data_IF_102704441878
#
_entry.id   IF_102704441878
#
_cell.length_a   1.000
_cell.length_b   1.000
_cell.length_c   1.000
_cell.angle_alpha   90.00
_cell.angle_beta   90.00
_cell.angle_gamma   90.00
#
_symmetry.space_group_name_H-M   'P 1'
#
loop_
_entity.id
_entity.type
_entity.pdbx_description
1 polymer ?
#
# COMPACT_ATOMS: atom_id res chain seq x y z
N UNK A 1 -13.84 -3.70 10.81
CA UNK A 1 -14.39 -2.17 10.55
C UNK A 1 -13.00 -1.59 11.74
N UNK A 2 -12.44 -0.87 10.85
CA UNK A 2 -11.28 -0.12 11.54
C UNK A 2 -10.28 -0.58 12.80
N UNK A 3 -9.85 -1.80 12.30
CA UNK A 3 -9.08 -2.36 13.41
C UNK A 3 -8.02 -1.87 14.35
N UNK A 4 -7.69 -1.03 13.83
CA UNK A 4 -6.29 -0.04 14.13
C UNK A 4 -6.22 1.30 15.11
N UNK A 5 -8.17 1.98 14.96
CA UNK A 5 -8.48 2.87 15.35
C UNK A 5 -8.15 3.01 16.91
N UNK A 6 -7.19 4.09 17.54
CA UNK A 6 -7.17 4.17 18.73
C UNK A 6 -5.98 3.72 19.43
N UNK A 7 -5.07 2.92 18.46
CA UNK A 7 -3.94 1.93 19.11
C UNK A 7 -2.77 2.98 18.54
N UNK A 8 -1.75 2.81 19.32
CA UNK A 8 -0.04 2.96 19.59
C UNK A 8 0.71 2.73 17.51
N UNK A 9 1.57 3.06 16.99
CA UNK A 9 2.05 2.58 16.31
C UNK A 9 2.25 0.69 16.01
N UNK A 10 3.46 0.56 17.44
CA UNK A 10 3.30 -0.75 18.08
C UNK A 10 2.46 -1.79 17.92
N UNK A 11 1.18 -1.38 18.92
CA UNK A 11 -0.19 -1.86 19.07
C UNK A 11 -0.87 -2.55 17.75
N UNK A 12 -0.52 -1.17 16.36
CA UNK A 12 -1.06 -1.58 15.11
C UNK A 12 -0.54 -2.85 14.36
N UNK A 13 0.75 -2.35 14.20
CA UNK A 13 1.52 -3.37 14.02
C UNK A 13 1.42 -4.88 14.42
N UNK A 14 1.38 -5.22 15.65
CA UNK A 14 1.15 -6.44 16.42
C UNK A 14 0.07 -6.62 15.99
N UNK A 15 -1.25 -5.91 15.95
CA UNK A 15 -2.56 -6.31 14.86
C UNK A 15 -2.65 -7.02 14.10
N UNK A 16 -2.17 -5.76 13.43
CA UNK A 16 -2.47 -6.29 11.49
C UNK A 16 -0.95 -7.30 11.56
N UNK A 17 -0.23 -7.85 11.75
CA UNK A 17 0.50 -9.10 12.27
C UNK A 17 -0.42 -10.76 12.20
N UNK A 18 -1.15 -10.23 13.78
CA UNK A 18 -2.13 -11.32 13.56
C UNK A 18 -3.18 -11.24 12.44
N UNK A 19 -3.80 -10.50 12.02
CA UNK A 19 -4.58 -10.61 11.33
C UNK A 19 -3.81 -11.29 9.95
N UNK A 20 -2.76 -10.95 9.27
CA UNK A 20 -2.08 -11.28 8.29
C UNK A 20 -1.99 -12.80 8.78
N UNK A 21 -1.38 -13.47 9.66
CA UNK A 21 -1.29 -14.90 10.42
C UNK A 21 -2.88 -15.38 10.34
N UNK A 22 -3.45 -15.38 10.66
CA UNK A 22 -5.03 -15.67 10.86
C UNK A 22 -5.38 -16.11 9.41
N UNK A 23 -5.10 -15.23 8.35
CA UNK A 23 -5.66 -15.37 7.18
C UNK A 23 -4.74 -16.39 6.83
N UNK A 24 -3.77 -16.21 6.62
CA UNK A 24 -2.74 -17.31 6.08
C UNK A 24 -2.84 -18.65 6.84
N UNK A 25 -2.82 -18.76 7.69
CA UNK A 25 -3.07 -20.04 8.45
C UNK A 25 -4.12 -20.77 8.20
N UNK A 26 -5.60 -20.20 8.47
CA UNK A 26 -6.49 -21.17 8.32
C UNK A 26 -6.95 -20.62 6.77
N UNK A 27 -6.31 -20.17 6.09
CA UNK A 27 -6.92 -20.01 4.59
C UNK A 27 -8.19 -19.47 4.80
N UNK A 28 -8.83 -18.48 5.76
CA UNK A 28 -10.14 -17.84 5.87
C UNK A 28 -9.86 -16.25 4.85
N UNK A 29 -11.18 -16.21 4.08
CA UNK A 29 -11.02 -14.95 3.65
C UNK A 29 -11.91 -13.70 4.58
N UNK A 30 -10.59 -12.58 4.91
CA UNK A 30 -10.60 -11.95 5.61
C UNK A 30 -11.52 -10.30 4.74
N UNK A 31 -12.23 -9.75 5.50
CA UNK A 31 -12.28 -8.27 5.06
C UNK A 31 -12.27 -6.99 6.46
N UNK A 32 -11.37 -6.25 5.33
CA UNK A 32 -10.77 -5.35 6.05
C UNK A 32 -11.23 -3.94 5.75
N UNK A 33 -12.23 -3.08 6.67
CA UNK A 33 -12.43 -1.99 6.50
C UNK A 33 -11.57 -0.89 7.07
N UNK A 34 -11.17 0.49 6.46
CA UNK A 34 -10.26 1.42 6.93
C UNK A 34 -10.10 2.00 6.03
N UNK A 35 -10.02 3.36 6.27
CA UNK A 35 -9.13 4.33 5.86
C UNK A 35 -8.10 4.94 5.91
N UNK A 36 -6.68 4.24 6.10
CA UNK A 36 -5.83 4.26 6.64
C UNK A 36 -5.22 2.96 5.86
N UNK A 37 -4.83 4.07 4.41
CA UNK A 37 -3.93 3.29 3.00
C UNK A 37 -2.97 2.62 3.73
N UNK A 38 -1.97 2.75 4.46
CA UNK A 38 -0.96 2.55 5.57
C UNK A 38 -1.30 0.94 6.03
N UNK A 39 -2.16 0.71 6.29
CA UNK A 39 -2.69 -0.51 6.93
C UNK A 39 -3.11 -1.55 5.91
N UNK A 40 -3.80 -0.83 4.98
CA UNK A 40 -4.41 -1.60 3.73
C UNK A 40 -3.18 -2.00 2.46
N UNK A 41 -2.51 -1.20 2.66
CA UNK A 41 -1.23 -1.21 1.71
C UNK A 41 -0.82 -2.36 2.34
N UNK A 42 -0.74 -3.14 3.70
CA UNK A 42 0.88 -3.72 4.52
C UNK A 42 -0.38 -5.28 4.56
N UNK A 43 -1.52 -4.89 4.39
CA UNK A 43 -2.55 -6.44 4.54
C UNK A 43 -3.39 -6.85 3.66
N UNK A 44 -3.67 -6.06 2.76
CA UNK A 44 -4.75 -6.60 1.75
C UNK A 44 -4.11 -6.80 0.23
N UNK A 45 -4.29 -7.74 -0.17
CA UNK A 45 -4.23 -8.39 -1.42
C UNK A 45 -5.01 -7.70 -2.43
N UNK A 46 -6.49 -7.31 -1.96
CA UNK A 46 -7.38 -6.85 -2.77
C UNK A 46 -7.91 -5.72 -2.34
N UNK A 47 -8.30 -4.83 -3.34
CA UNK A 47 -9.16 -3.73 -2.71
C UNK A 47 -10.42 -2.96 -3.32
N UNK A 48 -11.40 -3.23 -2.71
CA UNK A 48 -12.44 -2.66 -3.21
C UNK A 48 -12.42 -0.82 -2.67
N UNK A 49 -12.29 -0.01 -3.40
CA UNK A 49 -12.55 1.70 -3.27
C UNK A 49 -13.86 1.93 -3.36
N UNK A 50 -14.63 2.74 -2.30
CA UNK A 50 -16.05 2.56 -2.50
C UNK A 50 -15.87 4.59 -2.27
N UNK A 51 -16.74 5.14 -3.17
CA UNK A 51 -16.86 6.50 -3.25
C UNK A 51 -18.26 6.82 -3.41
N UNK A 52 -18.96 8.09 -2.60
CA UNK A 52 -19.89 7.82 -2.61
C UNK A 52 -21.42 7.34 -2.75
N UNK A 53 -20.20 6.33 -1.70
CA UNK A 53 -21.84 5.17 -1.94
C UNK A 53 -21.72 4.02 -3.03
N UNK A 54 -20.48 4.56 -3.74
CA UNK A 54 -20.63 3.27 -5.16
C UNK A 54 -18.84 2.49 -5.21
N UNK A 55 -19.16 1.65 -5.62
CA UNK A 55 -17.56 1.02 -5.96
C UNK A 55 -17.15 1.86 -7.10
N UNK A 56 -16.10 2.46 -6.59
CA UNK A 56 -15.50 3.40 -7.52
C UNK A 56 -14.13 2.52 -8.21
N UNK A 57 -13.49 1.57 -8.10
CA UNK A 57 -11.88 0.77 -8.25
C UNK A 57 -12.30 -0.92 -7.43
N UNK A 58 -11.76 -1.47 -8.33
CA UNK A 58 -11.74 -3.41 -7.69
C UNK A 58 -10.95 -3.46 -8.34
N UNK A 59 -9.98 -4.49 -7.40
CA UNK A 59 -8.42 -4.76 -8.34
C UNK A 59 -7.59 -5.24 -7.02
N UNK A 60 -6.02 -5.84 -7.37
CA UNK A 60 -5.23 -6.12 -7.06
C UNK A 60 -4.47 -5.04 -6.48
N UNK A 61 -4.13 -5.14 -4.70
CA UNK A 61 -3.48 -4.08 -3.99
C UNK A 61 -2.29 -3.08 -4.95
N UNK A 62 -1.50 -3.64 -5.85
CA UNK A 62 -0.65 -2.95 -6.37
C UNK A 62 -1.39 -1.96 -7.68
N UNK A 63 -2.47 -2.52 -8.45
CA UNK A 63 -2.75 -1.84 -9.46
C UNK A 63 -3.80 -0.95 -9.00
N UNK A 64 -4.51 -0.98 -7.75
CA UNK A 64 -5.06 0.34 -7.23
C UNK A 64 -4.10 1.37 -7.06
N UNK A 65 -3.22 1.13 -6.21
CA UNK A 65 -2.29 2.12 -5.45
C UNK A 65 -1.72 2.69 -6.48
N UNK A 66 -1.23 2.20 -7.85
CA UNK A 66 -0.33 2.68 -8.96
C UNK A 66 -1.20 3.70 -9.18
N UNK A 67 -3.26 3.89 -9.89
CA UNK A 67 -3.76 4.86 -9.61
C UNK A 67 -4.04 5.96 -8.66
N UNK A 68 -3.03 6.56 -8.41
CA UNK A 68 -2.71 7.20 -6.90
C UNK A 68 -3.27 8.41 -7.39
N UNK A 69 -3.46 9.31 -8.72
CA UNK A 69 -3.77 10.55 -9.11
C UNK A 69 -5.43 10.43 -8.94
N UNK A 70 -6.28 9.25 -9.10
CA UNK A 70 -7.64 8.79 -8.99
C UNK A 70 -8.06 9.16 -7.47
N UNK A 71 -7.43 7.78 -6.87
CA UNK A 71 -7.26 7.78 -5.06
C UNK A 71 -7.45 9.20 -4.74
N UNK A 72 -6.17 10.14 -4.88
CA UNK A 72 -6.23 11.37 -4.32
C UNK A 72 -7.37 12.06 -4.74
N UNK A 73 -7.90 12.37 -5.95
CA UNK A 73 -9.18 12.99 -5.99
C UNK A 73 -10.24 12.78 -5.48
N UNK A 74 -10.28 11.56 -4.66
CA UNK A 74 -11.86 10.69 -4.11
C UNK A 74 -11.22 11.28 -2.54
N UNK A 75 -10.16 11.90 -2.33
CA UNK A 75 -10.00 12.33 -0.91
C UNK A 75 -9.20 11.48 -0.08
N UNK A 76 -8.52 10.16 -0.51
CA UNK A 76 -7.95 9.05 0.00
C UNK A 76 -6.24 9.27 -0.74
N UNK A 77 -5.30 9.05 0.41
CA UNK A 77 -4.11 9.56 0.26
C UNK A 77 -3.40 7.56 -0.12
N UNK A 78 -2.59 8.00 -1.07
CA UNK A 78 -1.64 6.48 -0.91
C UNK A 78 -0.36 6.39 -0.16
N UNK A 79 0.00 5.18 0.11
CA UNK A 79 1.27 5.56 1.17
C UNK A 79 2.37 6.55 0.75
N UNK A 80 3.03 7.23 0.91
CA UNK A 80 4.01 8.07 1.40
C UNK A 80 5.22 7.52 0.35
N UNK A 81 5.38 6.34 0.76
CA UNK A 81 6.91 5.37 -0.04
C UNK A 81 6.20 5.59 -1.52
N UNK A 82 4.88 5.01 -1.79
CA UNK A 82 4.25 4.76 -3.27
C UNK A 82 4.36 5.72 -4.34
N UNK A 83 4.17 6.87 -3.81
CA UNK A 83 4.07 7.93 -4.13
C UNK A 83 5.34 8.46 -4.87
N UNK A 84 6.36 8.31 -3.72
CA UNK A 84 7.98 8.67 -3.92
C UNK A 84 8.50 7.99 -5.34
N UNK A 85 7.99 6.55 -5.39
CA UNK A 85 8.42 5.98 -6.33
C UNK A 85 7.39 6.16 -7.80
N UNK A 86 6.62 6.37 -7.55
CA UNK A 86 6.21 6.95 -8.89
C UNK A 86 6.46 8.18 -9.22
N UNK A 87 7.08 9.19 -8.53
CA UNK A 87 7.32 10.66 -9.43
C UNK A 87 9.02 9.78 -9.57
N UNK A 88 10.23 9.24 -8.61
CA UNK A 88 10.74 8.81 -9.63
C UNK A 88 10.71 7.96 -11.03
N UNK A 89 9.74 7.27 -11.09
CA UNK A 89 9.24 6.39 -12.59
C UNK A 89 9.47 7.69 -13.45
N UNK A 90 8.44 8.59 -12.92
CA UNK A 90 8.13 9.41 -14.16
C UNK A 90 9.53 10.39 -14.88
N UNK A 91 10.44 10.13 -13.82
CA UNK A 91 11.74 10.87 -14.06
C UNK A 91 12.48 9.75 -15.01
N UNK A 92 12.06 8.56 -15.63
CA UNK A 92 12.58 7.49 -16.22
C UNK A 92 13.83 6.33 -15.05
N UNK A 93 13.15 6.37 -14.00
CA UNK A 93 13.72 5.23 -12.89
C UNK A 93 12.97 4.00 -13.49
N UNK A 94 14.15 3.08 -13.22
CA UNK A 94 13.37 1.54 -13.52
C UNK A 94 12.85 1.02 -12.77
N UNK A 95 12.03 1.32 -11.88
CA UNK A 95 11.18 0.57 -10.72
C UNK A 95 10.38 0.57 -10.90
N UNK A 96 9.40 0.09 -9.79
CA UNK A 96 8.36 -1.12 -9.82
C UNK A 96 7.72 -0.15 -8.54
N UNK A 97 6.16 -0.67 -8.25
CA UNK A 97 5.10 0.07 -7.73
C UNK A 97 5.66 -0.63 -6.04
N UNK A 98 5.82 0.27 -5.37
CA UNK A 98 6.13 -0.47 -4.12
C UNK A 98 5.01 0.33 -2.84
N UNK A 99 4.38 -0.62 -1.54
CA UNK A 99 3.52 -0.37 -1.03
C UNK A 99 4.22 -0.49 0.23
N UNK A 100 4.92 -0.73 0.58
CA UNK A 100 5.91 -0.40 1.70
C UNK A 100 7.18 -0.11 2.18
N UNK A 101 7.87 -0.20 2.75
CA UNK A 101 9.51 0.90 2.76
C UNK A 101 9.97 -0.70 2.39
N UNK A 102 10.20 -1.58 2.95
CA UNK A 102 10.96 -2.96 2.34
C UNK A 102 10.74 -3.00 1.15
N UNK A 103 9.64 -2.87 0.33
CA UNK A 103 9.31 -3.15 -1.43
C UNK A 103 10.03 -1.93 -1.94
N UNK A 104 10.32 -0.95 -1.39
CA UNK A 104 10.93 0.16 -1.94
C UNK A 104 12.58 0.17 -1.39
N UNK A 105 12.90 -0.21 -0.52
CA UNK A 105 14.33 -1.22 -0.56
C UNK A 105 14.80 -1.66 -1.79
N UNK A 106 14.41 -2.72 -1.80
CA UNK A 106 14.36 -3.87 -2.76
C UNK A 106 14.33 -3.42 -4.13
N UNK A 107 13.39 -1.94 -4.27
CA UNK A 107 13.57 -1.38 -5.78
C UNK A 107 14.85 -0.53 -5.95
N UNK A 108 15.02 -0.03 -5.29
CA UNK A 108 16.38 1.03 -5.47
C UNK A 108 17.52 0.95 -4.63
N UNK A 109 17.94 0.01 -4.16
CA UNK A 109 19.14 -0.47 -3.25
C UNK A 109 20.03 -0.99 -4.82
N UNK A 110 19.91 -2.21 -5.46
CA UNK A 110 20.40 -2.37 -6.75
C UNK A 110 20.37 -1.31 -7.68
N UNK A 111 19.93 -0.51 -7.86
CA UNK A 111 20.57 0.88 -8.93
C UNK A 111 20.65 1.80 -8.06
N UNK A 112 21.12 1.72 -6.61
CA UNK A 112 21.98 2.71 -6.04
C UNK A 112 23.45 1.96 -5.81
N UNK A 113 23.42 0.82 -5.63
CA UNK A 113 24.57 -0.10 -5.77
C UNK A 113 25.52 -0.02 -7.01
N UNK A 114 24.42 0.18 -8.49
CA UNK A 114 24.98 -0.14 -9.59
C UNK A 114 26.15 1.46 -9.84
N UNK A 115 25.62 2.66 -8.95
CA UNK A 115 26.28 3.81 -9.40
C UNK A 115 25.15 4.20 -10.31
N UNK A 116 24.06 3.81 -11.11
CA UNK A 116 23.93 4.71 -12.27
C UNK A 116 22.74 5.31 -12.06
N UNK A 117 22.50 5.75 -11.03
CA UNK A 117 21.20 7.02 -10.95
C UNK A 117 21.90 7.61 -9.95
N UNK A 118 21.39 8.76 -10.62
CA UNK A 118 21.74 10.08 -10.00
C UNK A 118 20.20 11.11 -9.73
N UNK A 119 19.93 11.74 -8.72
CA UNK A 119 18.96 12.53 -8.92
C UNK A 119 18.72 14.10 -9.24
#
# INVERSE_FOLDING_TARGET
DEPTAGLDPQGRDVLLAQITSYHKTRGNTVLLVSHSMEDIARTADRILVMNSSHAAMFGPTKEIFARGAELEQMGLRVPQITKILAMLRERGWPIGTALTMEEAVRELLPLLEKGGVRV
#
